data_IF_423369296366
#
_entry.id   IF_423369296366
#
_cell.length_a   1.000
_cell.length_b   1.000
_cell.length_c   1.000
_cell.angle_alpha   90.00
_cell.angle_beta   90.00
_cell.angle_gamma   90.00
#
_symmetry.space_group_name_H-M   'P 1'
#
loop_
_entity.id
_entity.type
_entity.pdbx_description
1 polymer ?
#
# COMPACT_ATOMS: atom_id res chain seq x y z
N UNK A 1 -10.80 -4.28 -8.05
CA UNK A 1 -9.44 -3.09 -7.82
C UNK A 1 -9.13 -2.76 -6.72
N UNK A 2 -7.87 -3.40 -6.15
CA UNK A 2 -7.14 -3.00 -4.91
C UNK A 2 -5.67 -2.88 -5.11
N UNK A 3 -5.76 -1.38 -4.37
CA UNK A 3 -4.07 -1.15 -3.94
C UNK A 3 -3.53 -1.52 -2.72
N UNK A 4 -2.29 -2.01 -2.32
CA UNK A 4 -1.16 -1.89 -1.58
C UNK A 4 -0.22 -1.03 -1.56
N UNK A 5 -0.32 -0.83 0.33
CA UNK A 5 1.10 0.13 0.03
C UNK A 5 1.46 -0.56 1.51
N UNK A 6 2.68 -1.18 0.78
CA UNK A 6 3.52 -1.87 1.80
C UNK A 6 4.59 -1.21 2.69
N UNK A 7 4.38 -0.61 4.08
CA UNK A 7 5.29 -0.03 4.72
C UNK A 7 6.35 -1.03 5.84
N UNK A 8 7.69 -0.61 5.38
CA UNK A 8 8.61 -1.87 6.02
C UNK A 8 8.20 -1.98 7.69
N UNK A 9 8.07 -1.14 8.44
CA UNK A 9 7.64 -1.61 9.62
C UNK A 9 6.17 -1.84 10.27
N UNK A 10 4.98 -2.38 9.31
CA UNK A 10 4.09 -2.88 9.51
C UNK A 10 4.08 -4.34 10.26
N UNK A 11 3.10 -4.72 11.17
CA UNK A 11 3.31 -5.27 12.64
C UNK A 11 3.71 -7.11 11.40
N UNK A 12 2.41 -6.82 10.00
CA UNK A 12 2.56 -7.99 9.13
C UNK A 12 2.62 -8.37 7.59
N UNK A 13 3.88 -8.13 7.29
CA UNK A 13 4.19 -8.27 6.11
C UNK A 13 3.58 -9.23 5.17
N UNK A 14 2.54 -8.94 4.34
CA UNK A 14 1.84 -9.99 3.68
C UNK A 14 2.45 -10.11 2.18
N UNK A 15 2.88 -11.49 2.02
CA UNK A 15 3.51 -11.53 0.74
C UNK A 15 2.77 -11.22 -0.45
N UNK A 16 3.55 -11.07 -1.69
CA UNK A 16 2.55 -10.31 -2.33
C UNK A 16 1.91 -11.51 -3.12
N UNK A 17 2.45 -12.35 -3.54
CA UNK A 17 1.67 -13.84 -3.94
C UNK A 17 0.43 -13.97 -3.52
N UNK A 18 0.47 -13.93 -1.97
CA UNK A 18 -0.89 -14.46 -1.26
C UNK A 18 -1.74 -13.23 -1.43
N UNK A 19 -1.88 -11.81 -1.54
CA UNK A 19 -2.41 -11.17 -2.02
C UNK A 19 -3.09 -11.01 -3.15
N UNK A 20 -2.27 -11.51 -4.57
CA UNK A 20 -2.37 -11.41 -6.02
C UNK A 20 -3.67 -12.97 -5.87
N UNK A 21 -3.36 -13.68 -4.91
CA UNK A 21 -4.29 -14.93 -4.66
C UNK A 21 -5.81 -14.30 -4.58
N UNK A 22 -5.80 -13.54 -3.43
CA UNK A 22 -6.94 -13.10 -2.54
C UNK A 22 -7.62 -12.09 -3.00
N UNK A 23 -7.27 -11.26 -4.08
CA UNK A 23 -7.39 -10.13 -4.74
C UNK A 23 -6.74 -9.63 -6.38
N UNK A 24 -8.35 -8.94 -6.48
CA UNK A 24 -7.89 -7.82 -7.90
C UNK A 24 -6.58 -7.01 -7.64
N UNK A 25 -5.33 -7.36 -7.43
CA UNK A 25 -4.80 -6.19 -7.56
C UNK A 25 -3.95 -5.38 -8.65
N UNK A 26 -4.10 -4.41 -8.35
CA UNK A 26 -4.00 -3.08 -9.39
C UNK A 26 -2.77 -1.69 -8.99
N UNK A 27 -2.67 -2.20 -8.54
CA UNK A 27 -1.71 -0.70 -7.27
C UNK A 27 -0.58 -1.69 -6.50
N UNK A 28 0.62 -1.90 -6.52
CA UNK A 28 1.37 -2.35 -5.70
C UNK A 28 2.80 -1.58 -5.43
N UNK A 29 2.57 -1.09 -4.11
CA UNK A 29 3.90 0.26 -3.98
C UNK A 29 4.26 -0.74 -2.06
N UNK A 30 6.01 -0.74 -2.79
CA UNK A 30 6.59 -0.79 -1.72
C UNK A 30 7.84 0.19 -1.02
N UNK A 31 7.11 0.51 0.15
CA UNK A 31 7.95 1.98 0.67
C UNK A 31 9.13 1.76 1.14
N UNK A 32 9.85 2.64 1.52
CA UNK A 32 11.16 2.45 2.10
C UNK A 32 11.02 3.25 3.80
N UNK A 33 10.08 3.76 4.47
CA UNK A 33 9.94 4.39 5.31
C UNK A 33 8.13 3.69 6.45
N UNK A 34 8.33 4.05 7.25
CA UNK A 34 6.82 4.02 8.11
C UNK A 34 6.32 2.99 8.66
N UNK A 35 5.39 2.53 9.10
CA UNK A 35 5.16 1.14 9.60
C UNK A 35 3.39 1.52 9.51
N UNK A 36 3.09 0.74 10.79
CA UNK A 36 1.58 0.38 11.08
C UNK A 36 0.79 1.65 11.36
N UNK A 37 1.18 2.62 11.43
CA UNK A 37 0.26 4.21 11.87
C UNK A 37 0.49 4.24 10.21
N UNK A 38 0.95 4.21 9.23
CA UNK A 38 1.52 4.90 7.70
C UNK A 38 0.37 6.50 7.71
N UNK A 39 -0.74 6.44 8.05
CA UNK A 39 -1.14 7.60 7.50
C UNK A 39 -0.80 8.90 8.68
N UNK A 40 -0.23 8.86 9.81
CA UNK A 40 0.29 9.74 11.47
C UNK A 40 1.80 9.17 11.01
N UNK A 41 2.80 8.11 10.66
CA UNK A 41 4.05 8.13 10.47
C UNK A 41 4.38 8.84 9.24
N UNK A 42 3.93 8.74 7.77
CA UNK A 42 4.53 9.01 6.67
C UNK A 42 3.26 9.41 5.88
N UNK A 43 2.34 10.60 6.28
CA UNK A 43 1.27 11.11 6.13
C UNK A 43 1.27 11.45 4.87
N UNK A 44 2.63 12.45 3.88
CA UNK A 44 2.76 12.57 2.89
C UNK A 44 2.73 11.20 1.69
N UNK A 45 3.43 10.34 2.41
CA UNK A 45 3.83 9.12 1.49
C UNK A 45 2.27 8.55 1.44
N UNK A 46 1.59 8.47 2.27
CA UNK A 46 0.24 7.94 2.67
C UNK A 46 -0.45 8.08 1.47
N UNK A 47 -0.65 9.43 1.14
CA UNK A 47 -1.40 10.52 1.20
C UNK A 47 -1.10 10.37 -1.14
N UNK A 48 -0.07 10.38 -1.53
CA UNK A 48 0.57 10.10 -2.53
C UNK A 48 0.36 8.97 -3.13
N UNK A 49 0.29 7.68 -2.25
CA UNK A 49 -0.07 6.27 -2.74
C UNK A 49 -1.77 6.06 -3.15
N UNK A 50 -2.72 7.24 -1.75
CA UNK A 50 -4.07 6.89 -1.98
C UNK A 50 -4.88 7.16 -3.45
N UNK A 51 -3.72 8.73 -3.87
CA UNK A 51 -3.80 9.64 -5.36
C UNK A 51 -3.74 8.92 -5.81
N UNK A 52 -2.60 8.06 -6.10
CA UNK A 52 -1.73 7.33 -7.20
C UNK A 52 -2.78 6.10 -7.44
N UNK A 53 -3.69 5.11 -6.74
CA UNK A 53 -4.19 4.17 -6.61
C UNK A 53 -5.73 4.67 -7.31
N UNK A 54 -6.32 5.80 -6.98
CA UNK A 54 -7.43 6.31 -7.36
C UNK A 54 -7.46 6.80 -8.92
N UNK A 55 -6.23 7.56 -9.32
CA UNK A 55 -6.10 8.01 -10.47
C UNK A 55 -6.23 6.72 -11.55
N UNK A 56 -5.94 5.54 -11.21
CA UNK A 56 -5.98 4.37 -11.95
C UNK A 56 -7.48 3.85 -12.50
N UNK A 57 -8.23 4.28 -11.16
CA UNK A 57 -9.86 4.36 -11.29
C UNK A 57 -10.94 5.00 -11.99
N UNK A 58 -10.01 6.33 -12.54
CA UNK A 58 -10.60 7.37 -13.27
C UNK A 58 -10.85 7.47 -14.83
#
# INVERSE_FOLDING_TARGET
PTGVALFPAEIYITPRAWAEAAYDIRHWAQLEKGGHFAALEQTQTYLDELNTFFRLLR
#
